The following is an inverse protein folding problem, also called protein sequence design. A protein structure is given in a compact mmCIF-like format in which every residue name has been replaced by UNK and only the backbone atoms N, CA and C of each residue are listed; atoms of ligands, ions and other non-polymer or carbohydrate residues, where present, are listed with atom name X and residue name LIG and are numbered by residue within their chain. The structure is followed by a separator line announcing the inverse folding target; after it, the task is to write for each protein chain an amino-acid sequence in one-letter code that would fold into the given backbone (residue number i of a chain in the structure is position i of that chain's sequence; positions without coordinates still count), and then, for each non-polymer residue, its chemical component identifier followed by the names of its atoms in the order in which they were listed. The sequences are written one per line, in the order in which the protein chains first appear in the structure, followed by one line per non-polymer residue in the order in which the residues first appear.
data_IF_690595384133
#
_entry.id   IF_690595384133
#
_cell.length_a   1.000
_cell.length_b   1.000
_cell.length_c   1.000
_cell.angle_alpha   90.00
_cell.angle_beta   90.00
_cell.angle_gamma   90.00
#
_symmetry.space_group_name_H-M   'P 1'
#
loop_
_entity.id
_entity.type
_entity.pdbx_description
1 polymer ?
#
# COMPACT_ATOMS: atom_id res chain seq x y z
N UNK A 1 9.47 22.19 18.84
CA UNK A 1 7.81 21.73 19.31
C UNK A 1 7.22 21.86 17.27
N UNK A 2 6.40 20.68 17.06
CA UNK A 2 5.80 20.63 15.92
C UNK A 2 3.99 20.68 16.66
N UNK A 3 3.88 21.84 16.02
CA UNK A 3 2.50 21.86 16.37
C UNK A 3 1.90 21.16 15.32
N UNK A 4 1.71 19.71 15.61
CA UNK A 4 0.58 18.86 15.33
C UNK A 4 -0.68 19.06 15.83
N UNK A 5 -1.93 19.00 16.00
CA UNK A 5 -3.27 19.35 15.79
C UNK A 5 -3.36 21.02 16.65
N UNK A 6 -3.38 21.97 15.78
CA UNK A 6 -3.94 23.32 15.82
C UNK A 6 -5.46 22.58 15.44
N UNK A 7 -6.50 22.35 16.16
CA UNK A 7 -7.52 22.05 15.53
C UNK A 7 -8.19 23.44 15.13
N UNK A 8 -8.73 23.30 13.67
CA UNK A 8 -9.06 24.94 12.92
C UNK A 8 -11.02 24.62 13.80
N UNK A 9 -10.91 26.14 13.82
CA UNK A 9 -12.08 26.12 14.71
C UNK A 9 -13.05 26.46 13.44
N UNK A 10 -12.59 25.68 12.18
CA UNK A 10 -13.63 25.95 10.90
C UNK A 10 -14.93 25.29 11.24
N UNK A 11 -16.35 26.09 10.51
CA UNK A 11 -16.97 25.08 11.00
C UNK A 11 -17.27 23.54 9.74
N UNK A 12 -17.41 22.62 10.13
CA UNK A 12 -17.47 21.15 8.74
C UNK A 12 -17.87 21.70 7.53
N UNK A 13 -17.34 22.37 6.72
CA UNK A 13 -17.53 21.79 5.65
C UNK A 13 -18.26 20.64 5.81
N UNK A 14 -19.32 20.41 4.86
CA UNK A 14 -20.28 19.63 4.64
C UNK A 14 -19.31 18.25 3.17
N UNK A 15 -19.01 17.51 4.75
CA UNK A 15 -18.22 16.13 3.62
C UNK A 15 -19.11 16.19 2.42
N UNK A 16 -18.69 16.45 1.56
CA UNK A 16 -19.10 15.90 -0.30
C UNK A 16 -18.80 14.42 0.36
N UNK A 17 -20.24 13.57 -0.54
CA UNK A 17 -20.25 12.38 -0.30
C UNK A 17 -19.10 12.24 -1.55
N UNK A 18 -18.05 11.85 -1.10
CA UNK A 18 -17.07 11.09 -1.55
C UNK A 18 -16.30 10.16 -1.43
N UNK A 19 -16.75 8.83 -1.72
CA UNK A 19 -16.59 6.98 -1.19
C UNK A 19 -15.60 7.01 -0.27
N UNK A 20 -16.18 5.73 0.37
CA UNK A 20 -15.90 5.64 1.66
C UNK A 20 -14.06 5.37 1.16
N UNK A 21 -13.04 5.55 2.31
CA UNK A 21 -11.63 4.99 2.12
C UNK A 21 -11.56 4.05 2.98
N UNK A 22 -11.01 2.72 2.84
CA UNK A 22 -11.34 2.03 3.57
C UNK A 22 -9.29 1.93 3.57
N UNK A 23 -9.12 1.03 4.48
CA UNK A 23 -7.77 0.58 5.41
C UNK A 23 -7.52 -0.20 6.06
N UNK A 24 -7.13 -1.38 5.51
CA UNK A 24 -6.96 -2.68 5.52
C UNK A 24 -5.35 -3.16 6.36
N UNK A 25 -5.17 -2.77 7.69
CA UNK A 25 -3.90 -3.39 8.14
C UNK A 25 -3.49 -2.00 8.74
N UNK A 26 -3.31 -1.46 9.89
CA UNK A 26 -2.66 -0.13 10.65
C UNK A 26 -1.51 0.07 11.41
N UNK A 27 -0.89 -0.97 10.38
CA UNK A 27 0.38 -1.29 11.15
C UNK A 27 1.51 -0.23 10.41
N UNK A 28 2.68 -0.11 10.38
CA UNK A 28 3.58 0.89 10.06
C UNK A 28 3.67 1.17 8.68
N UNK A 29 3.19 0.45 7.56
CA UNK A 29 2.75 1.01 6.51
C UNK A 29 1.40 1.59 6.50
N UNK A 30 0.65 1.08 6.42
CA UNK A 30 -1.00 1.58 6.65
C UNK A 30 -1.31 2.85 7.93
N UNK A 31 -0.42 2.87 8.36
CA UNK A 31 -0.47 4.05 9.76
C UNK A 31 0.06 5.49 9.26
N UNK A 32 0.83 5.29 8.42
CA UNK A 32 1.27 6.50 7.69
C UNK A 32 0.36 6.61 6.58
N UNK A 33 -0.24 5.67 6.10
CA UNK A 33 -1.10 6.37 5.03
C UNK A 33 -2.58 6.86 5.28
N UNK A 34 -2.66 6.29 6.73
CA UNK A 34 -3.90 7.21 7.44
C UNK A 34 -3.52 7.89 7.99
N UNK A 35 -2.49 8.43 8.40
CA UNK A 35 -2.23 9.63 8.64
C UNK A 35 -2.33 10.83 7.71
N UNK A 36 -1.45 10.23 6.56
CA UNK A 36 -1.77 11.45 5.22
C UNK A 36 -3.03 11.88 4.60
N UNK A 37 -3.98 10.87 4.64
CA UNK A 37 -5.21 10.75 3.95
C UNK A 37 -6.08 11.82 5.18
N UNK A 38 -5.62 11.60 6.52
CA UNK A 38 -6.63 12.18 7.15
C UNK A 38 -5.93 13.62 7.52
N UNK A 39 -4.78 13.85 7.09
CA UNK A 39 -3.80 15.62 7.30
C UNK A 39 -4.26 15.89 5.83
N UNK A 40 -5.26 15.32 4.79
CA UNK A 40 -5.66 15.69 3.75
C UNK A 40 -6.95 16.02 3.68
N UNK A 41 -8.07 15.79 4.75
CA UNK A 41 -9.31 15.75 5.20
C UNK A 41 -10.11 14.86 4.84
N UNK A 42 -9.64 13.25 4.41
CA UNK A 42 -10.49 12.75 4.55
C UNK A 42 -10.43 11.61 5.32
N UNK A 43 -12.00 11.11 5.38
CA UNK A 43 -12.02 9.98 6.51
C UNK A 43 -11.91 8.97 6.21
N UNK A 44 -11.24 8.07 7.09
CA UNK A 44 -11.04 6.76 6.69
C UNK A 44 -11.86 5.59 7.39
N UNK A 45 -12.08 4.45 6.91
CA UNK A 45 -12.11 3.60 7.76
C UNK A 45 -11.48 2.56 7.83
N UNK A 46 -11.05 1.72 9.38
CA UNK A 46 -9.75 0.98 9.58
C UNK A 46 -9.89 -0.38 10.46
N UNK A 47 -9.32 -1.55 9.45
CA UNK A 47 -9.65 -2.78 9.73
C UNK A 47 -8.37 -3.38 10.32
N UNK A 48 -8.32 -3.57 11.53
CA UNK A 48 -7.09 -4.48 12.01
C UNK A 48 -7.15 -5.22 12.85
N UNK A 49 -6.68 -6.32 12.75
CA UNK A 49 -6.54 -7.21 14.28
C UNK A 49 -5.90 -6.46 15.65
N UNK A 50 -5.05 -5.36 16.01
CA UNK A 50 -5.20 -4.91 16.88
C UNK A 50 -5.65 -4.22 17.35
N UNK A 51 -6.42 -4.89 18.94
CA UNK A 51 -7.22 -4.38 19.34
C UNK A 51 -6.53 -2.80 19.99
N UNK A 52 -5.88 -2.72 20.34
CA UNK A 52 -4.74 -1.59 21.29
C UNK A 52 -4.42 -0.94 19.70
N UNK A 53 -4.55 -0.66 18.69
CA UNK A 53 -3.95 0.26 17.92
C UNK A 53 -5.75 0.64 17.67
N UNK A 54 -6.73 -0.06 17.61
CA UNK A 54 -7.95 0.43 17.32
C UNK A 54 -8.74 1.46 18.54
N UNK A 55 -8.21 1.17 19.39
CA UNK A 55 -8.43 1.93 20.56
C UNK A 55 -8.21 3.37 20.63
N UNK A 56 -7.02 3.52 20.25
CA UNK A 56 -6.06 4.50 20.01
C UNK A 56 -6.59 5.37 18.94
N UNK A 57 -7.41 4.91 17.50
CA UNK A 57 -7.89 5.43 16.62
C UNK A 57 -9.09 5.77 17.03
N UNK A 58 -9.93 5.13 17.67
CA UNK A 58 -11.32 5.57 18.16
C UNK A 58 -11.42 6.80 18.97
N UNK A 59 -10.03 6.72 20.33
CA UNK A 59 -9.77 8.09 20.47
C UNK A 59 -9.90 9.53 19.87
N UNK A 60 -9.12 9.36 18.52
CA UNK A 60 -9.15 10.50 17.82
C UNK A 60 -9.97 10.46 16.87
N UNK A 61 -11.19 9.69 16.86
CA UNK A 61 -12.55 9.33 16.06
C UNK A 61 -12.48 8.63 14.91
N UNK A 62 -11.31 8.13 14.51
CA UNK A 62 -11.57 7.28 13.71
C UNK A 62 -12.74 6.14 13.50
N UNK A 63 -13.53 5.87 12.51
CA UNK A 63 -14.10 4.30 12.06
C UNK A 63 -13.35 3.71 12.16
N UNK A 64 -13.68 1.78 13.09
CA UNK A 64 -12.72 1.25 13.13
C UNK A 64 -13.52 -0.13 13.57
N UNK A 65 -12.70 -1.42 12.85
CA UNK A 65 -13.08 -2.81 12.78
C UNK A 65 -12.34 -3.07 12.84
N UNK A 66 -12.85 -4.28 14.13
CA UNK A 66 -11.52 -4.98 14.83
C UNK A 66 -11.94 -6.25 13.95
N UNK A 67 -10.82 -7.28 13.28
CA UNK A 67 -10.45 -8.54 12.74
C UNK A 67 -9.88 -8.40 11.49
N UNK A 68 -10.01 -9.77 11.13
CA UNK A 68 -9.81 -10.39 9.40
C UNK A 68 -10.27 -9.66 8.62
N UNK A 69 -9.08 -8.68 7.79
CA UNK A 69 -9.83 -7.83 6.57
C UNK A 69 -9.98 -8.79 5.33
N UNK A 70 -9.94 -9.83 5.64
CA UNK A 70 -10.07 -10.48 4.23
C UNK A 70 -11.56 -11.39 4.28
N UNK A 71 -12.40 -11.25 5.55
CA UNK A 71 -13.92 -11.24 5.71
C UNK A 71 -14.39 -10.54 4.98
N UNK A 72 -15.21 -10.73 3.95
CA UNK A 72 -16.41 -10.63 3.09
C UNK A 72 -17.39 -9.76 4.18
N UNK A 73 -17.86 -10.18 5.10
CA UNK A 73 -19.25 -9.47 6.48
C UNK A 73 -18.44 -8.36 7.16
N UNK A 74 -17.04 -8.41 7.52
CA UNK A 74 -16.42 -7.51 8.01
C UNK A 74 -15.87 -5.93 6.97
N UNK A 75 -15.58 -6.74 5.87
CA UNK A 75 -15.84 -5.13 4.79
C UNK A 75 -16.85 -4.79 4.35
N UNK A 76 -18.10 -5.31 3.90
CA UNK A 76 -19.34 -5.07 4.40
C UNK A 76 -19.62 -4.10 5.21
N UNK A 77 -19.85 -4.48 6.32
CA UNK A 77 -19.75 -3.78 7.48
C UNK A 77 -19.16 -2.51 7.61
N UNK A 78 -17.56 -2.32 6.60
CA UNK A 78 -17.03 -1.15 6.69
C UNK A 78 -17.45 -0.86 5.99
N UNK A 79 -18.30 -0.77 4.92
CA UNK A 79 -18.59 -0.26 3.73
C UNK A 79 -18.08 -0.19 2.35
N UNK A 80 -17.38 -1.25 2.27
CA UNK A 80 -16.42 -1.47 0.59
C UNK A 80 -17.38 -1.57 -0.77
N UNK A 81 -18.69 -1.86 0.06
CA UNK A 81 -19.77 -1.57 -1.54
C UNK A 81 -19.87 0.15 -2.56
N UNK A 82 -19.38 0.89 -0.85
CA UNK A 82 -19.35 2.54 -1.73
C UNK A 82 -18.13 2.80 -1.33
N UNK A 83 -17.01 2.23 -1.06
CA UNK A 83 -15.77 2.65 -0.84
C UNK A 83 -15.10 3.06 -2.20
N UNK A 84 -14.31 3.88 -2.43
CA UNK A 84 -13.80 4.63 -3.84
C UNK A 84 -12.10 3.82 -4.09
N UNK A 85 -11.75 3.73 -2.52
CA UNK A 85 -10.79 3.54 -2.64
C UNK A 85 -10.14 2.55 -1.07
N UNK A 86 -9.77 1.62 -1.35
CA UNK A 86 -9.33 0.06 -0.67
C UNK A 86 -7.70 -0.03 -0.26
N UNK A 87 -7.02 0.40 0.57
CA UNK A 87 -5.68 0.06 1.04
C UNK A 87 -5.64 -1.07 1.53
N UNK A 88 -4.65 -1.65 1.29
CA UNK A 88 -4.81 -3.30 1.12
C UNK A 88 -2.98 -3.25 2.10
N UNK A 89 -2.73 -3.01 3.20
CA UNK A 89 -1.49 -3.27 4.16
C UNK A 89 -1.42 -3.77 5.46
N UNK A 90 -2.15 -4.89 5.36
CA UNK A 90 -1.81 -6.22 5.98
C UNK A 90 -0.53 -6.58 5.95
N UNK A 91 -0.09 -7.32 6.49
CA UNK A 91 1.33 -8.22 6.93
C UNK A 91 1.26 -9.28 6.33
N UNK A 92 0.57 -10.51 6.08
CA UNK A 92 0.25 -11.48 4.98
C UNK A 92 0.39 -11.22 4.13
N UNK A 93 1.41 -12.22 2.96
CA UNK A 93 1.35 -12.23 1.52
C UNK A 93 0.35 -12.88 0.96
N UNK A 94 0.13 -14.13 1.83
CA UNK A 94 -1.10 -14.98 1.18
C UNK A 94 -2.43 -14.16 1.41
N UNK A 95 -3.01 -13.36 2.46
CA UNK A 95 -3.67 -12.86 2.94
C UNK A 95 -4.01 -11.03 1.57
N UNK A 96 -3.63 -10.78 1.93
CA UNK A 96 -2.71 -9.45 0.37
C UNK A 96 -3.60 -9.87 -0.50
N UNK A 97 -2.85 -11.07 -1.20
CA UNK A 97 -3.05 -11.45 -2.75
C UNK A 97 -4.58 -11.82 -2.70
N UNK A 98 -5.16 -12.41 -1.64
CA UNK A 98 -6.53 -13.34 -1.61
C UNK A 98 -7.50 -12.34 -1.71
N UNK A 99 -7.29 -10.72 -0.51
CA UNK A 99 -8.61 -9.58 -0.33
C UNK A 99 -7.91 -8.86 -1.83
N UNK A 100 -6.83 -8.79 -2.42
CA UNK A 100 -7.07 -8.25 -3.99
C UNK A 100 -8.01 -9.16 -4.73
N UNK A 101 -7.78 -10.23 -5.08
CA UNK A 101 -8.60 -11.18 -5.89
C UNK A 101 -10.33 -11.02 -5.51
N UNK A 102 -10.43 -11.36 -4.60
CA UNK A 102 -11.95 -10.60 -3.85
C UNK A 102 -12.24 -9.28 -4.41
N UNK A 103 -11.75 -8.49 -3.86
CA UNK A 103 -11.86 -6.84 -3.91
C UNK A 103 -12.14 -6.35 -5.28
N UNK A 104 -10.97 -6.96 -6.09
CA UNK A 104 -10.95 -6.63 -8.04
C UNK A 104 -12.32 -7.37 -8.44
N UNK A 105 -13.07 -8.83 -7.87
CA UNK A 105 -13.88 -9.39 -8.59
C UNK A 105 -14.74 -9.04 -8.28
N UNK A 106 -15.28 -8.51 -6.88
CA UNK A 106 -16.60 -8.02 -6.23
C UNK A 106 -16.90 -6.58 -6.50
N UNK A 107 -15.73 -5.83 -6.83
CA UNK A 107 -16.21 -4.17 -6.70
C UNK A 107 -15.14 -4.15 -8.03
N UNK A 108 -15.88 -4.21 -8.97
CA UNK A 108 -14.77 -3.75 -10.48
C UNK A 108 -14.37 -2.17 -10.39
N UNK A 109 -15.13 -1.43 -9.97
CA UNK A 109 -14.83 0.14 -9.93
C UNK A 109 -14.33 0.47 -8.59
N UNK A 110 -13.64 -0.23 -7.54
CA UNK A 110 -13.35 -0.09 -6.69
C UNK A 110 -11.32 -0.15 -6.80
N UNK A 111 -11.17 1.59 -6.65
CA UNK A 111 -9.64 1.39 -6.41
C UNK A 111 -8.81 1.01 -5.50
N UNK A 112 -8.02 -0.44 -5.82
CA UNK A 112 -7.40 -1.19 -4.82
C UNK A 112 -5.71 -0.99 -5.16
N UNK A 113 -5.35 -0.28 -3.49
CA UNK A 113 -3.79 0.17 -3.70
C UNK A 113 -3.13 -1.03 -2.64
N UNK A 114 -2.57 -2.08 -2.93
CA UNK A 114 -1.58 -2.77 -2.66
C UNK A 114 -0.46 -3.01 -2.08
N UNK A 115 0.02 -3.12 -0.77
CA UNK A 115 1.36 -3.58 -0.82
C UNK A 115 1.82 -4.82 -0.89
N UNK A 116 2.99 -4.80 -1.54
CA UNK A 116 3.51 -5.67 -1.81
C UNK A 116 5.06 -6.39 -0.93
N UNK A 117 5.14 -7.02 -0.70
CA UNK A 117 5.97 -7.85 0.72
C UNK A 117 7.36 -8.04 -0.09
N UNK A 118 7.64 -8.28 -0.89
CA UNK A 118 8.70 -8.57 -2.04
C UNK A 118 8.32 -8.36 -3.89
N UNK A 119 9.51 -8.51 -4.14
CA UNK A 119 9.80 -8.64 -5.92
C UNK A 119 8.26 -9.59 -6.37
N UNK A 120 8.44 -10.75 -5.98
CA UNK A 120 7.64 -12.04 -6.13
C UNK A 120 6.47 -11.90 -6.08
N UNK A 121 5.52 -10.98 -5.12
CA UNK A 121 4.35 -10.43 -4.73
C UNK A 121 4.28 -9.60 -5.46
N UNK A 122 4.59 -8.89 -6.41
CA UNK A 122 4.59 -7.56 -7.49
C UNK A 122 4.02 -8.32 -8.45
N UNK A 123 4.05 -9.65 -8.81
CA UNK A 123 4.10 -10.05 -10.05
C UNK A 123 2.91 -11.09 -9.91
N UNK A 124 2.70 -11.51 -8.21
CA UNK A 124 1.19 -12.42 -8.18
C UNK A 124 0.16 -11.15 -7.92
N UNK A 125 0.01 -10.04 -7.28
CA UNK A 125 -0.71 -8.99 -7.57
C UNK A 125 -1.21 -8.51 -8.86
N UNK A 126 -0.06 -8.06 -9.82
CA UNK A 126 -0.51 -8.05 -11.01
C UNK A 126 -1.17 -8.90 -11.78
N UNK A 127 -0.66 -10.35 -11.68
CA UNK A 127 -1.76 -11.32 -12.12
C UNK A 127 -2.82 -11.22 -11.28
N UNK A 128 -2.75 -11.04 -10.43
CA UNK A 128 -4.56 -11.02 -9.66
C UNK A 128 -5.16 -9.67 -10.18
N UNK A 129 -4.71 -9.11 -11.05
CA UNK A 129 -5.47 -7.26 -11.69
C UNK A 129 -4.86 -6.53 -11.10
N UNK A 130 -4.05 -6.34 -9.96
CA UNK A 130 -3.99 -4.81 -9.43
C UNK A 130 -2.73 -4.63 -10.13
N UNK A 131 -3.34 -2.87 -10.15
CA UNK A 131 -1.94 -1.87 -11.02
C UNK A 131 -1.76 -0.76 -9.99
N UNK A 132 -1.92 -0.48 -9.05
CA UNK A 132 -1.62 0.13 -7.90
C UNK A 132 -0.70 -0.61 -7.05
N UNK A 133 0.18 -0.93 -7.29
CA UNK A 133 1.26 -1.83 -6.00
C UNK A 133 2.63 -1.00 -5.81
N UNK A 134 2.53 -1.59 -4.03
CA UNK A 134 3.77 -0.78 -3.68
C UNK A 134 4.30 -1.76 -2.86
N UNK A 135 5.60 -1.78 -3.39
CA UNK A 135 6.91 -2.27 -2.94
C UNK A 135 7.01 -1.69 -1.23
N UNK A 136 7.13 -2.61 -0.46
CA UNK A 136 7.02 -1.80 1.43
C UNK A 136 8.59 -1.28 1.69
N UNK A 137 9.50 -1.76 0.92
CA UNK A 137 11.39 -1.45 1.32
C UNK A 137 11.58 -0.43 0.59
N UNK A 138 11.45 -0.56 -0.78
CA UNK A 138 11.61 0.07 -2.34
C UNK A 138 12.35 1.40 -1.92
N UNK A 139 11.52 2.50 -1.75
CA UNK A 139 11.56 3.68 -1.89
C UNK A 139 12.61 3.78 -0.52
N UNK A 140 12.53 3.45 0.61
CA UNK A 140 13.30 3.82 1.79
C UNK A 140 14.85 2.61 1.46
N UNK A 141 14.60 1.64 0.40
CA UNK A 141 16.35 0.91 -0.22
C UNK A 141 16.96 1.47 -0.75
N UNK A 142 15.77 2.79 -1.74
CA UNK A 142 16.56 3.33 -2.90
C UNK A 142 17.52 4.67 -2.09
N UNK A 143 16.76 5.21 -0.59
CA UNK A 143 17.28 6.14 0.09
C UNK A 143 18.97 5.61 0.59
N UNK A 144 18.56 4.51 1.00
CA UNK A 144 19.83 3.82 1.75
C UNK A 144 20.92 3.53 0.59
N UNK A 145 20.91 3.16 -0.22
CA UNK A 145 21.94 3.01 -1.21
C UNK A 145 22.31 4.63 -1.72
N UNK A 146 21.55 5.41 -1.75
CA UNK A 146 22.04 6.64 -1.94
C UNK A 146 23.18 7.29 -1.09
N UNK A 147 23.10 7.32 0.16
CA UNK A 147 23.37 7.82 1.45
C UNK A 147 24.54 6.59 1.01
N UNK A 148 24.45 4.87 0.94
CA UNK A 148 25.86 4.10 1.19
C UNK A 148 26.24 4.49 0.22
N UNK A 149 26.57 5.30 -1.23
CA UNK A 149 27.04 5.22 -2.60
C UNK A 149 27.67 6.98 -2.03
N UNK A 150 27.54 7.88 -1.53
CA UNK A 150 27.94 9.04 -0.97
C UNK A 150 28.98 8.87 0.15
N UNK A 151 28.63 7.43 1.28
CA UNK A 151 29.44 6.78 2.18
C UNK A 151 31.04 6.45 1.59
N UNK A 152 30.76 5.85 0.09
CA UNK A 152 31.80 5.37 -0.65
C UNK A 152 32.71 6.62 -1.34
N UNK A 153 32.20 7.63 -1.16
CA UNK A 153 32.96 8.77 -1.62
C UNK A 153 32.57 9.87 -2.90
N UNK A 154 30.96 9.16 -3.43
CA UNK A 154 30.32 9.47 -4.59
C UNK A 154 30.02 11.29 -4.43
N UNK A 155 30.32 12.05 -4.72
CA UNK A 155 29.30 13.35 -4.01
C UNK A 155 27.68 13.15 -4.60
N UNK A 156 26.64 14.22 -3.89
CA UNK A 156 25.38 13.86 -3.63
C UNK A 156 24.74 14.24 -5.22
N UNK A 157 25.39 14.79 -6.24
CA UNK A 157 24.73 14.51 -7.61
C UNK A 157 24.81 13.67 -8.23
N UNK A 158 26.07 12.87 -8.26
CA UNK A 158 26.74 11.00 -8.44
C UNK A 158 25.46 10.46 -7.85
N UNK A 159 25.32 10.23 -7.02
CA UNK A 159 24.90 9.49 -6.50
C UNK A 159 23.27 9.46 -6.58
N UNK A 160 22.93 10.69 -6.75
CA UNK A 160 21.33 10.94 -7.04
C UNK A 160 21.38 10.32 -8.50
N UNK A 161 22.10 10.79 -9.40
CA UNK A 161 21.80 9.98 -10.82
C UNK A 161 21.80 8.68 -10.82
N UNK A 162 22.57 7.73 -10.26
CA UNK A 162 22.65 6.79 -10.27
C UNK A 162 21.88 5.87 -9.59
N UNK A 163 21.51 6.54 -8.47
CA UNK A 163 19.77 5.95 -7.76
C UNK A 163 18.22 6.27 -8.85
N UNK A 164 18.65 6.74 -9.66
CA UNK A 164 17.36 7.63 -10.33
C UNK A 164 17.69 7.16 -11.49
N UNK A 165 18.68 6.31 -12.28
CA UNK A 165 18.78 5.69 -12.95
C UNK A 165 18.31 4.41 -13.24
N UNK A 166 19.01 3.65 -11.74
CA UNK A 166 18.57 2.13 -11.33
C UNK A 166 16.97 2.31 -11.40
N UNK A 167 17.05 3.21 -10.18
CA UNK A 167 14.42 3.27 -10.09
C UNK A 167 14.10 3.05 -11.47
N UNK A 168 14.63 3.92 -12.64
CA UNK A 168 14.15 4.02 -13.68
C UNK A 168 14.08 2.63 -14.95
N UNK A 169 15.23 2.10 -14.53
CA UNK A 169 15.45 0.92 -14.90
C UNK A 169 14.02 -0.51 -14.52
N UNK A 170 14.28 -0.59 -13.15
CA UNK A 170 13.21 -0.99 -12.59
C UNK A 170 12.16 -1.40 -12.86
N UNK A 171 11.50 0.73 -12.32
CA UNK A 171 10.17 0.79 -12.79
C UNK A 171 9.86 0.70 -14.12
N UNK A 172 10.80 0.04 -16.06
CA UNK A 172 10.39 -0.19 -16.62
C UNK A 172 10.30 -1.62 -16.79
N UNK A 173 11.12 -2.36 -16.10
CA UNK A 173 11.13 -3.34 -16.26
C UNK A 173 10.33 -4.42 -15.74
N UNK A 174 9.59 -3.89 -14.54
CA UNK A 174 8.76 -4.46 -13.63
C UNK A 174 7.31 -4.57 -14.66
N UNK A 175 6.52 -4.03 -15.74
CA UNK A 175 5.28 -4.65 -16.18
C UNK A 175 6.31 -5.61 -17.16
N UNK A 176 6.92 -5.38 -17.56
CA UNK A 176 7.40 -6.65 -18.90
C UNK A 176 7.82 -8.03 -17.95
N UNK A 177 8.49 -7.79 -16.86
CA UNK A 177 8.73 -9.16 -16.20
C UNK A 177 7.10 -9.50 -15.28
N UNK A 178 6.30 -8.73 -14.96
CA UNK A 178 5.22 -9.38 -14.07
C UNK A 178 3.97 -9.81 -15.53
N UNK A 179 3.91 -9.45 -16.63
CA UNK A 179 3.19 -9.99 -17.65
C UNK A 179 4.23 -11.67 -18.07
N UNK A 180 5.48 -11.32 -17.90
CA UNK A 180 5.72 -13.19 -18.06
C UNK A 180 5.70 -14.22 -16.58
N UNK A 181 5.36 -13.68 -15.88
CA UNK A 181 4.61 -14.76 -14.56
C UNK A 181 4.34 -15.19 -14.58
N UNK A 182 4.80 -16.45 -13.80
CA UNK A 182 3.17 -17.51 -14.05
C UNK A 182 3.58 -17.99 -12.56
N UNK A 183 1.87 -18.11 -12.25
CA UNK A 183 1.72 -18.51 -10.79
C UNK A 183 1.99 -20.25 -10.23
N UNK A 184 2.21 -21.00 -11.70
CA UNK A 184 2.28 -22.33 -11.74
C UNK A 184 3.79 -22.82 -11.71
N UNK A 185 4.58 -21.91 -11.84
CA UNK A 185 6.03 -22.09 -11.84
C UNK A 185 6.69 -21.96 -10.68
N UNK A 186 7.95 -22.70 -10.22
CA UNK A 186 8.60 -21.95 -9.49
C UNK A 186 9.28 -20.78 -9.21
N UNK A 187 9.99 -19.93 -8.86
CA UNK A 187 10.18 -19.11 -8.68
C UNK A 187 12.08 -18.86 -9.12
N UNK A 188 12.40 -19.49 -9.16
CA UNK A 188 13.82 -20.05 -9.62
C UNK A 188 13.75 -20.55 -11.13
N UNK A 189 12.63 -20.92 -11.23
CA UNK A 189 12.28 -21.40 -12.91
C UNK A 189 11.54 -20.27 -13.63
N UNK A 190 11.02 -19.55 -13.10
CA UNK A 190 10.15 -18.35 -13.40
C UNK A 190 10.63 -17.73 -14.38
N UNK A 191 10.48 -17.04 -15.91
CA UNK A 191 10.92 -15.88 -16.86
C UNK A 191 11.17 -14.66 -15.99
N UNK A 192 10.80 -14.24 -15.11
CA UNK A 192 11.14 -12.54 -14.94
C UNK A 192 12.61 -12.99 -13.81
N UNK A 193 13.58 -14.81 -13.62
CA UNK A 193 14.44 -14.83 -12.99
C UNK A 193 15.41 -15.42 -13.82
N UNK A 194 14.99 -15.88 -15.06
CA UNK A 194 15.86 -16.58 -15.83
C UNK A 194 16.05 -15.81 -17.43
N UNK A 195 15.11 -15.17 -17.38
CA UNK A 195 15.18 -13.48 -18.35
C UNK A 195 16.70 -13.17 -17.92
N UNK A 196 17.70 -12.64 -18.94
CA UNK A 196 19.05 -11.74 -19.12
C UNK A 196 18.18 -10.33 -19.61
N UNK A 197 17.83 -9.70 -18.63
CA UNK A 197 17.33 -8.39 -18.73
C UNK A 197 18.63 -7.32 -18.92
#
# INVERSE_FOLDING_TARGET
MPHYLARSTRPDDPIEPGGKIIIAGHGRFGGIINRMLSSAGHATTVIDYSSEHLEALRTFGFQVHFGDATRPDLLQAAGIAEARLLVIAINDKAKITELVRYALHTYPDLHVLARAIDRDHVYELWAAGCRDIVRETYDSSIRAGRSALQALGLNPRQATRIADEFERLDRASMPVLANLYRLDTPPHLNAPYVAKV
#
